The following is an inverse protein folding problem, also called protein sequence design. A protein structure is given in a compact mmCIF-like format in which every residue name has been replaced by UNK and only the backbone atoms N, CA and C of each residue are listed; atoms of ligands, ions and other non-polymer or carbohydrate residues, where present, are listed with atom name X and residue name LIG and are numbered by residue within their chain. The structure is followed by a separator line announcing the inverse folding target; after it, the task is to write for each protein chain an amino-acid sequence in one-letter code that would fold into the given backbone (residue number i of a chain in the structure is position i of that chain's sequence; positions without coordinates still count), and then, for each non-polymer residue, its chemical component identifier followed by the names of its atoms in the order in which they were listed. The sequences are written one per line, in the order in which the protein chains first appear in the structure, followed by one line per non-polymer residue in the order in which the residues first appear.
data_IF_087440538731
#
_entry.id   IF_087440538731
#
_cell.length_a   1.000
_cell.length_b   1.000
_cell.length_c   1.000
_cell.angle_alpha   90.00
_cell.angle_beta   90.00
_cell.angle_gamma   90.00
#
_symmetry.space_group_name_H-M   'P 1'
#
loop_
_entity.id
_entity.type
_entity.pdbx_description
1 polymer ?
#
# COMPACT_ATOMS: atom_id res chain seq x y z
N UNK A 1 -4.41 -16.07 0.51
CA UNK A 1 -5.13 -15.67 1.69
C UNK A 1 -5.40 -15.26 2.51
N UNK A 2 -4.53 -14.34 3.36
CA UNK A 2 -4.87 -14.40 4.90
C UNK A 2 -6.32 -13.51 4.87
N UNK A 3 -7.00 -14.11 6.26
CA UNK A 3 -8.50 -13.27 5.96
C UNK A 3 -7.72 -11.92 7.02
N UNK A 4 -8.67 -10.51 6.65
CA UNK A 4 -8.45 -9.24 6.97
C UNK A 4 -9.07 -9.81 8.17
N UNK A 5 -8.39 -9.04 9.67
CA UNK A 5 -9.08 -9.34 11.10
C UNK A 5 -9.24 -7.49 11.09
N UNK A 6 -10.91 -7.27 11.27
CA UNK A 6 -11.58 -5.79 11.79
C UNK A 6 -10.45 -5.45 12.85
N UNK A 7 -10.04 -4.08 12.94
CA UNK A 7 -9.37 -3.09 13.87
C UNK A 7 -10.54 -2.25 14.59
N UNK A 8 -10.79 -1.60 15.63
CA UNK A 8 -11.56 -0.81 16.10
C UNK A 8 -10.73 0.81 16.05
N UNK A 9 -9.59 0.60 15.83
CA UNK A 9 -8.76 1.44 15.77
C UNK A 9 -7.38 1.89 14.68
N UNK A 10 -7.06 2.73 14.09
CA UNK A 10 -5.60 3.22 13.40
C UNK A 10 -4.73 2.79 14.26
N UNK A 11 -3.84 1.76 13.92
CA UNK A 11 -2.20 1.61 14.69
C UNK A 11 -1.43 2.68 14.30
N UNK A 12 -0.60 3.37 15.50
CA UNK A 12 0.63 4.61 14.69
C UNK A 12 1.19 4.26 13.60
N UNK A 13 1.63 2.90 13.54
CA UNK A 13 2.16 2.14 12.28
C UNK A 13 1.29 0.91 12.23
N UNK A 14 1.95 0.55 10.70
CA UNK A 14 1.61 -0.93 10.46
C UNK A 14 2.53 -1.49 9.75
N UNK A 15 4.17 -1.16 10.18
CA UNK A 15 5.35 -1.69 10.02
C UNK A 15 5.60 -2.49 11.18
N UNK A 16 6.04 -3.65 11.12
CA UNK A 16 6.85 -4.28 12.23
C UNK A 16 7.40 -4.21 12.86
N UNK A 17 7.52 -4.38 13.91
CA UNK A 17 8.85 -4.09 14.98
C UNK A 17 9.91 -4.89 14.27
N UNK A 18 10.69 -4.55 13.05
CA UNK A 18 11.91 -5.40 12.84
C UNK A 18 13.08 -5.40 13.74
N UNK A 19 13.31 -6.59 14.29
CA UNK A 19 14.18 -6.69 15.32
C UNK A 19 15.69 -6.80 14.37
N UNK A 20 15.80 -5.97 12.89
CA UNK A 20 16.78 -5.28 12.58
C UNK A 20 17.41 -4.31 12.26
N UNK A 21 16.87 -3.55 13.68
CA UNK A 21 16.85 -2.45 13.48
C UNK A 21 17.51 -0.85 12.64
N UNK A 22 16.70 -0.94 12.10
CA UNK A 22 16.21 -0.18 11.03
C UNK A 22 15.73 0.71 11.94
N UNK A 23 16.50 2.35 11.82
CA UNK A 23 16.43 3.16 12.81
C UNK A 23 15.39 4.21 12.06
N UNK A 24 14.95 5.16 12.80
CA UNK A 24 13.85 6.08 12.82
C UNK A 24 14.67 6.77 11.34
N UNK A 25 13.35 6.68 10.20
CA UNK A 25 14.02 7.33 9.20
C UNK A 25 13.88 6.43 7.64
N UNK A 26 13.24 5.15 7.83
CA UNK A 26 13.37 4.25 6.97
C UNK A 26 12.71 4.73 5.73
N UNK A 27 12.85 3.82 4.48
CA UNK A 27 12.02 4.13 3.10
C UNK A 27 10.71 4.03 3.72
N UNK A 28 10.38 2.42 4.29
CA UNK A 28 9.17 1.90 4.86
C UNK A 28 8.63 2.65 5.53
N UNK A 29 8.58 3.52 6.59
CA UNK A 29 9.04 4.28 7.90
C UNK A 29 8.44 5.79 6.54
N UNK A 30 9.07 6.56 5.93
CA UNK A 30 8.61 7.61 5.17
C UNK A 30 7.82 7.46 4.30
N UNK A 31 7.52 6.33 3.79
CA UNK A 31 6.92 6.08 2.64
C UNK A 31 5.33 5.92 3.30
N UNK A 32 5.32 5.21 4.33
CA UNK A 32 3.81 4.95 5.26
C UNK A 32 3.14 6.23 5.63
N UNK A 33 4.10 6.92 6.31
CA UNK A 33 4.20 8.24 6.98
C UNK A 33 3.54 9.20 5.69
N UNK A 34 3.65 9.09 4.53
CA UNK A 34 3.69 10.12 3.82
C UNK A 34 1.59 9.65 3.17
N UNK A 35 2.08 8.51 2.98
CA UNK A 35 0.33 7.95 2.48
C UNK A 35 -1.01 8.19 3.23
N UNK A 36 -0.29 7.85 4.62
CA UNK A 36 -1.36 7.89 5.47
C UNK A 36 -1.73 9.64 6.01
N UNK A 37 -0.51 10.29 5.85
CA UNK A 37 -1.16 12.13 5.94
C UNK A 37 -1.77 12.32 4.53
N UNK A 38 -1.31 11.79 3.73
CA UNK A 38 -1.96 12.03 2.01
C UNK A 38 -3.68 11.51 2.02
N UNK A 39 -3.87 10.30 2.56
CA UNK A 39 -5.23 10.10 2.75
C UNK A 39 -5.96 11.09 3.65
N UNK A 40 -5.60 11.54 4.57
CA UNK A 40 -6.26 12.54 5.68
C UNK A 40 -6.37 13.88 4.76
N UNK A 41 -5.17 14.28 4.23
CA UNK A 41 -5.15 15.58 3.22
C UNK A 41 -6.60 15.67 2.17
N UNK A 42 -6.43 14.17 1.65
CA UNK A 42 -7.38 13.96 0.46
C UNK A 42 -8.77 13.96 0.65
N UNK A 43 -8.83 13.09 2.20
CA UNK A 43 -10.45 13.04 2.51
C UNK A 43 -11.03 14.10 2.61
N UNK A 44 -9.88 15.16 3.94
CA UNK A 44 -10.61 16.51 4.61
C UNK A 44 -10.74 17.36 3.12
N UNK A 45 -10.39 17.39 1.90
CA UNK A 45 -10.08 18.35 0.84
C UNK A 45 -11.59 17.89 0.08
N UNK A 46 -11.43 16.26 0.06
CA UNK A 46 -13.00 16.26 -0.55
C UNK A 46 -14.18 15.76 0.48
N UNK A 47 -14.25 16.00 1.42
CA UNK A 47 -15.45 16.11 2.67
C UNK A 47 -15.48 18.11 2.28
N UNK A 48 -14.50 18.61 2.48
CA UNK A 48 -14.85 20.42 2.15
C UNK A 48 -15.33 21.05 0.83
N UNK A 49 -14.54 20.02 -0.83
CA UNK A 49 -15.42 20.38 -1.57
C UNK A 49 -17.45 19.51 -2.18
N UNK A 50 -17.22 18.53 -1.09
CA UNK A 50 -18.51 17.97 -1.29
C UNK A 50 -19.72 18.67 -0.23
N UNK A 51 -19.12 19.78 0.97
CA UNK A 51 -20.19 20.57 1.33
C UNK A 51 -21.49 20.09 1.92
N UNK A 52 -21.86 18.42 1.85
CA UNK A 52 -23.27 18.28 2.23
C UNK A 52 -22.95 17.90 3.71
N UNK A 53 -22.00 17.75 4.81
CA UNK A 53 -21.35 17.72 6.07
C UNK A 53 -21.40 16.10 6.50
N UNK A 54 -21.14 15.13 5.34
CA UNK A 54 -21.15 14.09 5.07
C UNK A 54 -19.70 13.99 5.67
N UNK A 55 -18.77 12.74 5.87
CA UNK A 55 -17.72 12.16 6.16
C UNK A 55 -17.58 11.02 6.24
N UNK A 56 -15.71 10.53 5.43
CA UNK A 56 -15.52 9.13 5.41
C UNK A 56 -15.93 8.47 6.50
N UNK A 57 -16.31 6.90 6.14
CA UNK A 57 -16.53 6.03 7.15
C UNK A 57 -15.15 5.19 6.72
N UNK A 58 -14.90 5.36 8.28
CA UNK A 58 -13.19 4.40 8.47
C UNK A 58 -13.28 3.17 9.07
N UNK A 59 -12.75 2.24 7.58
CA UNK A 59 -12.55 0.95 8.45
C UNK A 59 -11.33 0.69 8.20
N UNK A 60 -10.85 0.06 9.50
CA UNK A 60 -9.50 0.08 9.86
C UNK A 60 -9.42 -1.81 10.02
N UNK A 61 -8.58 -1.99 9.16
CA UNK A 61 -8.02 -3.90 9.06
C UNK A 61 -6.89 -4.20 9.36
N UNK A 62 -6.12 -5.20 10.38
CA UNK A 62 -4.75 -5.94 10.17
C UNK A 62 -4.83 -7.25 9.75
N UNK A 63 -3.54 -7.92 9.59
CA UNK A 63 -3.52 -9.45 9.11
C UNK A 63 -2.70 -10.36 9.98
N UNK A 64 -3.08 -11.14 10.24
CA UNK A 64 -2.57 -11.99 10.93
C UNK A 64 -0.71 -12.22 10.88
N UNK A 65 -0.71 -12.02 9.13
CA UNK A 65 0.89 -12.13 8.74
C UNK A 65 1.19 -10.97 9.29
N UNK A 66 0.89 -10.04 9.60
CA UNK A 66 1.58 -8.52 9.37
C UNK A 66 0.89 -7.43 8.60
N UNK A 67 1.07 -6.14 8.85
CA UNK A 67 0.52 -5.32 7.86
C UNK A 67 -1.09 -4.91 8.33
N UNK A 68 -1.72 -4.01 7.31
CA UNK A 68 -2.92 -3.47 7.59
C UNK A 68 -3.28 -2.81 6.62
N UNK A 69 -4.44 -2.43 6.57
CA UNK A 69 -5.01 -0.91 5.80
C UNK A 69 -5.95 -0.25 6.84
N UNK A 70 -6.17 0.87 6.27
CA UNK A 70 -7.32 2.14 6.21
C UNK A 70 -8.30 2.32 5.19
N UNK A 71 -9.50 1.74 5.00
CA UNK A 71 -10.51 2.33 3.88
C UNK A 71 -11.32 3.23 4.38
N UNK A 72 -11.20 4.64 3.52
CA UNK A 72 -11.94 5.61 4.06
C UNK A 72 -12.92 5.82 2.98
N UNK A 73 -14.39 5.73 3.23
CA UNK A 73 -15.67 5.53 2.24
C UNK A 73 -16.27 6.66 2.42
N UNK A 74 -16.63 7.67 1.65
CA UNK A 74 -18.10 8.47 1.70
C UNK A 74 -18.86 8.02 0.00
N UNK A 75 -19.87 8.51 0.80
CA UNK A 75 -21.43 7.82 -0.01
C UNK A 75 -22.05 8.89 0.11
N UNK A 76 -23.05 8.98 -0.84
CA UNK A 76 -24.36 10.01 -0.87
C UNK A 76 -24.43 11.31 -1.28
N UNK A 77 -23.02 11.85 -1.31
CA UNK A 77 -22.51 13.23 -0.69
C UNK A 77 -23.46 14.20 -1.95
N UNK A 78 -23.22 15.60 -1.68
CA UNK A 78 -23.48 16.27 -2.55
C UNK A 78 -22.80 16.25 -3.93
N UNK A 79 -21.58 16.40 -4.30
CA UNK A 79 -20.68 16.33 -5.35
C UNK A 79 -20.67 14.78 -5.52
N UNK A 80 -20.01 14.53 -4.64
CA UNK A 80 -19.63 12.35 -5.32
C UNK A 80 -20.76 11.39 -4.99
N UNK A 81 -20.68 10.81 -5.88
CA UNK A 81 -22.00 10.02 -5.52
C UNK A 81 -20.87 8.72 -4.65
N UNK A 82 -19.94 8.33 -4.52
CA UNK A 82 -19.37 7.40 -4.01
C UNK A 82 -17.45 8.05 -4.44
N UNK A 83 -16.92 7.96 -3.06
CA UNK A 83 -15.41 8.26 -2.80
C UNK A 83 -14.84 7.18 -2.32
N UNK A 84 -13.71 6.64 -2.22
CA UNK A 84 -13.00 5.49 -1.83
C UNK A 84 -11.62 5.86 -1.87
N UNK A 85 -10.78 6.57 -0.31
CA UNK A 85 -9.61 6.20 -0.69
C UNK A 85 -8.96 5.64 0.42
N UNK A 86 -8.06 4.47 0.40
CA UNK A 86 -7.84 3.54 0.83
C UNK A 86 -6.01 3.58 1.29
N UNK A 87 -5.27 3.21 2.29
CA UNK A 87 -4.25 2.57 2.61
C UNK A 87 -4.29 1.32 2.96
N UNK A 88 -2.81 0.55 2.38
CA UNK A 88 -2.31 -0.57 2.39
C UNK A 88 -1.02 -1.20 3.19
N UNK A 89 -0.59 -1.32 3.96
CA UNK A 89 0.56 -2.14 3.95
C UNK A 89 0.76 -3.59 4.31
N UNK A 90 1.34 -4.36 3.14
CA UNK A 90 1.31 -5.76 3.43
C UNK A 90 2.66 -5.89 3.16
N UNK A 91 3.15 -7.49 4.06
CA UNK A 91 3.94 -8.54 3.93
C UNK A 91 3.38 -9.61 3.19
N UNK A 92 4.32 -9.98 2.13
CA UNK A 92 4.35 -11.17 2.36
C UNK A 92 5.45 -12.29 1.94
N UNK A 93 5.60 -13.20 1.33
CA UNK A 93 6.32 -14.49 0.75
C UNK A 93 6.06 -14.37 -0.66
N UNK A 94 7.27 -13.72 -1.85
CA UNK A 94 6.60 -14.15 -3.44
C UNK A 94 6.72 -15.23 -3.65
N UNK A 95 5.98 -16.23 -4.42
CA UNK A 95 6.45 -17.13 -4.74
C UNK A 95 7.46 -17.17 -6.03
N UNK A 96 8.45 -17.91 -6.07
CA UNK A 96 9.96 -18.02 -7.19
C UNK A 96 9.65 -17.63 -8.53
N UNK A 97 8.09 -17.87 -9.02
CA UNK A 97 7.92 -17.23 -10.37
C UNK A 97 6.92 -16.00 -10.58
N UNK A 98 7.11 -15.77 -9.55
CA UNK A 98 6.90 -13.84 -9.14
C UNK A 98 7.84 -13.17 -9.34
N UNK A 99 8.96 -13.76 -8.23
CA UNK A 99 10.46 -13.69 -8.42
C UNK A 99 10.59 -13.20 -9.91
N UNK A 100 10.89 -14.31 -10.49
CA UNK A 100 11.72 -14.20 -11.87
C UNK A 100 10.66 -13.15 -13.02
N UNK A 101 9.58 -12.90 -12.64
CA UNK A 101 8.79 -12.40 -13.12
C UNK A 101 9.14 -10.13 -13.01
N UNK A 102 9.26 -10.41 -11.72
CA UNK A 102 9.23 -9.13 -11.59
C UNK A 102 10.93 -8.29 -11.71
N UNK A 103 11.72 -9.35 -11.80
CA UNK A 103 13.21 -8.74 -12.23
C UNK A 103 13.48 -8.43 -13.47
N UNK A 104 12.28 -8.73 -14.28
CA UNK A 104 12.47 -8.62 -15.35
C UNK A 104 13.32 -9.51 -16.01
N UNK A 105 13.71 -9.52 -17.56
CA UNK A 105 14.36 -10.48 -18.16
C UNK A 105 15.70 -10.00 -17.63
N UNK A 106 16.79 -10.10 -16.51
CA UNK A 106 17.75 -9.85 -16.14
C UNK A 106 18.64 -10.00 -17.82
N UNK A 107 18.73 -9.64 -18.36
CA UNK A 107 20.10 -9.42 -19.64
C UNK A 107 21.38 -10.52 -19.40
N UNK A 108 21.90 -10.48 -18.20
CA UNK A 108 22.78 -11.06 -17.62
C UNK A 108 22.67 -12.55 -17.38
N UNK A 109 23.20 -13.64 -18.55
CA UNK A 109 22.97 -15.10 -18.50
C UNK A 109 23.49 -15.26 -17.57
N UNK A 110 23.71 -15.51 -15.73
CA UNK A 110 24.01 -16.26 -15.27
C UNK A 110 23.05 -17.00 -14.49
N UNK A 111 23.20 -18.13 -15.60
CA UNK A 111 22.11 -19.30 -14.76
C UNK A 111 22.76 -20.01 -13.43
N UNK A 112 22.42 -19.08 -12.49
CA UNK A 112 22.38 -19.53 -11.25
C UNK A 112 21.83 -20.76 -10.73
N UNK A 113 21.91 -21.64 -11.06
CA UNK A 113 21.13 -22.81 -10.47
C UNK A 113 20.70 -22.96 -9.18
N UNK A 114 20.45 -22.01 -8.75
CA UNK A 114 19.71 -21.94 -7.21
C UNK A 114 18.37 -21.54 -7.27
N UNK A 115 17.65 -22.16 -6.89
CA UNK A 115 16.44 -22.11 -6.69
C UNK A 115 15.91 -21.32 -5.49
N UNK A 116 15.28 -20.01 -6.09
CA UNK A 116 15.30 -18.86 -5.49
C UNK A 116 14.27 -18.96 -4.25
N UNK A 117 14.96 -19.47 -2.90
CA UNK A 117 13.62 -20.05 -2.04
C UNK A 117 12.97 -18.59 -1.76
N UNK A 118 11.98 -18.85 -1.58
CA UNK A 118 10.76 -17.72 -0.22
C UNK A 118 11.53 -16.69 -0.46
N UNK A 119 10.69 -15.25 -1.34
CA UNK A 119 11.78 -14.39 -0.99
C UNK A 119 10.01 -12.73 -0.10
N UNK A 120 11.38 -12.74 0.49
CA UNK A 120 9.94 -11.74 1.50
C UNK A 120 9.61 -10.63 0.91
N UNK A 121 8.89 -9.91 1.21
CA UNK A 121 8.96 -8.58 0.27
C UNK A 121 7.49 -7.94 1.06
N UNK A 122 7.81 -6.32 1.11
CA UNK A 122 7.05 -5.16 1.55
C UNK A 122 6.47 -4.77 0.76
N UNK A 123 5.24 -4.32 0.58
CA UNK A 123 4.50 -2.90 0.00
C UNK A 123 3.62 -2.60 0.73
N UNK A 124 3.84 -0.98 0.71
CA UNK A 124 2.78 -0.44 1.24
C UNK A 124 2.16 1.04 -0.11
N UNK A 125 0.99 1.28 -0.12
CA UNK A 125 0.51 1.94 -1.04
C UNK A 125 -0.84 2.91 -0.36
N UNK A 126 -0.86 4.19 -1.43
CA UNK A 126 -2.31 4.43 -1.40
C UNK A 126 -3.01 4.31 -2.40
N UNK A 127 -4.62 3.95 -2.86
CA UNK A 127 -5.03 4.13 -3.87
C UNK A 127 -6.28 4.59 -3.48
N UNK A 128 -7.32 5.25 -4.69
CA UNK A 128 -8.35 5.99 -4.67
C UNK A 128 -9.38 5.99 -5.88
N UNK A 129 -10.29 6.11 -5.52
CA UNK A 129 -11.50 5.84 -7.12
C UNK A 129 -12.37 6.80 -6.60
N UNK A 130 -13.00 8.02 -7.23
CA UNK A 130 -13.81 9.30 -6.77
C UNK A 130 -15.10 9.11 -8.40
N UNK A 131 -15.99 8.99 -8.11
CA UNK A 131 -17.32 8.99 -8.76
C UNK A 131 -18.42 10.17 -8.39
N UNK A 132 -17.98 11.47 -8.79
CA UNK A 132 -19.02 12.80 -9.06
C UNK A 132 -20.28 11.90 -9.46
N UNK A 133 -21.41 12.81 -8.78
CA UNK A 133 -22.97 12.81 -9.20
C UNK A 133 -23.11 13.26 -10.70
N UNK A 134 -22.39 14.45 -10.47
CA UNK A 134 -22.27 15.46 -12.05
C UNK A 134 -21.88 14.81 -12.95
N UNK A 135 -22.88 14.16 -14.21
CA UNK A 135 -22.30 13.21 -15.40
C UNK A 135 -21.09 14.04 -15.90
N UNK A 136 -21.08 15.51 -16.14
CA UNK A 136 -20.38 16.38 -16.59
C UNK A 136 -18.75 16.75 -15.85
N UNK A 137 -18.70 15.81 -15.12
CA UNK A 137 -17.48 15.69 -13.88
C UNK A 137 -16.76 14.39 -14.03
N UNK A 138 -15.23 14.16 -14.49
CA UNK A 138 -14.67 13.21 -14.70
C UNK A 138 -14.93 12.08 -13.40
N UNK A 139 -15.22 10.56 -13.88
CA UNK A 139 -14.52 9.76 -12.52
C UNK A 139 -12.81 9.87 -12.54
N UNK A 140 -12.59 10.53 -11.43
CA UNK A 140 -10.98 9.95 -11.21
C UNK A 140 -10.42 8.80 -10.36
N UNK A 141 -9.21 7.97 -10.80
CA UNK A 141 -8.58 7.03 -10.21
C UNK A 141 -7.28 6.99 -10.01
N UNK A 142 -6.60 7.60 -8.97
CA UNK A 142 -5.29 7.20 -8.37
C UNK A 142 -4.55 6.56 -7.87
N UNK A 143 -3.11 5.39 -8.19
CA UNK A 143 -2.41 5.11 -7.42
C UNK A 143 -1.35 4.54 -7.16
N UNK A 144 -0.41 5.18 -5.60
CA UNK A 144 0.75 5.18 -5.55
C UNK A 144 1.39 4.19 -5.06
N UNK A 145 1.99 3.34 -5.20
CA UNK A 145 2.27 2.21 -4.38
C UNK A 145 4.50 1.86 -4.44
N UNK A 146 5.11 1.67 -3.04
CA UNK A 146 6.02 1.17 -3.04
C UNK A 146 6.15 -0.01 -2.75
N UNK A 147 7.38 -1.04 -3.41
CA UNK A 147 8.03 -1.99 -3.37
C UNK A 147 8.99 -2.42 -3.25
N UNK A 148 9.22 -3.05 -1.57
CA UNK A 148 10.82 -3.88 -1.97
C UNK A 148 10.71 -5.19 -1.34
N UNK A 149 11.78 -5.65 -1.68
CA UNK A 149 12.33 -7.16 -1.82
C UNK A 149 13.89 -7.16 -1.06
N UNK A 150 13.17 -8.39 -0.08
CA UNK A 150 14.87 -8.53 0.46
C UNK A 150 15.43 -9.55 -0.54
N UNK A 151 17.24 -9.51 -0.27
CA UNK A 151 18.20 -10.03 -0.81
C UNK A 151 17.70 -11.82 -0.78
N UNK A 152 17.72 -12.43 -1.15
CA UNK A 152 17.58 -14.30 -1.07
C UNK A 152 18.70 -14.50 -0.31
N UNK A 153 18.20 -15.22 0.65
CA UNK A 153 19.66 -15.61 2.34
C UNK A 153 20.98 -16.73 0.90
N UNK A 154 22.35 -15.99 1.11
CA UNK A 154 23.21 -16.57 0.41
C UNK A 154 23.47 -16.50 -0.83
N UNK A 155 22.78 -14.82 -1.07
CA UNK A 155 23.76 -14.09 -2.27
C UNK A 155 23.47 -12.62 -1.81
N UNK A 156 25.10 -12.22 -2.17
CA UNK A 156 24.91 -10.87 -2.42
C UNK A 156 24.25 -10.25 -3.03
N UNK A 157 22.98 -10.16 -3.10
CA UNK A 157 22.07 -9.49 -3.77
C UNK A 157 21.50 -8.27 -3.59
N UNK A 158 21.23 -6.85 -4.70
CA UNK A 158 20.72 -5.68 -4.01
C UNK A 158 19.29 -5.71 -4.06
N UNK A 159 19.06 -4.94 -2.44
CA UNK A 159 17.34 -4.69 -2.26
C UNK A 159 16.61 -3.78 -3.89
N UNK A 160 15.88 -5.06 -4.50
CA UNK A 160 15.28 -3.91 -5.05
C UNK A 160 13.98 -3.10 -4.35
N UNK A 161 13.79 -1.80 -4.74
CA UNK A 161 13.05 -0.89 -4.99
C UNK A 161 12.19 -0.37 -6.05
N UNK A 162 11.15 -0.21 -5.90
CA UNK A 162 10.30 0.60 -7.01
C UNK A 162 9.25 1.24 -6.51
N UNK A 163 8.97 2.52 -6.72
CA UNK A 163 7.96 2.85 -7.03
C UNK A 163 6.87 3.36 -8.55
N UNK A 164 5.36 2.49 -7.97
CA UNK A 164 5.10 2.60 -9.28
C UNK A 164 3.67 3.64 -9.03
N UNK A 165 3.43 4.77 -10.06
CA UNK A 165 2.84 5.18 -10.19
C UNK A 165 1.68 4.81 -10.88
#
# INVERSE_FOLDING_TARGET
IEKEVPENEAPTTFLREDGSGAGSGSVRERFEGMIRRVQGEICAALEEADGSGKRFVEDVWSRPGGGGGISRVLQDGNVFEKAGVNVSVVYGVMPPDAYRAAKGAAKNGAADGHKAGPVPFFAAGISSVLHPKNPFAPTLHFNYRYFETDAPKGIYASKFRNIVL
#
